data_IF_934468162404
#
_entry.id   IF_934468162404
#
_cell.length_a   1.000
_cell.length_b   1.000
_cell.length_c   1.000
_cell.angle_alpha   90.00
_cell.angle_beta   90.00
_cell.angle_gamma   90.00
#
_symmetry.space_group_name_H-M   'P 1'
#
loop_
_entity.id
_entity.type
_entity.pdbx_description
1 polymer ?
#
# COMPACT_ATOMS: atom_id res chain seq x y z
N UNK A 1 29.73 16.24 -8.24
CA UNK A 1 28.91 16.89 -8.75
C UNK A 1 27.81 15.72 -8.83
N UNK A 2 27.72 14.82 -9.39
CA UNK A 2 26.55 13.78 -9.73
C UNK A 2 26.02 13.29 -9.22
N UNK A 3 26.26 12.88 -7.31
CA UNK A 3 25.69 12.54 -6.75
C UNK A 3 23.99 13.11 -6.44
N UNK A 4 23.97 14.36 -5.96
CA UNK A 4 22.75 15.02 -5.88
C UNK A 4 22.10 15.56 -7.69
N UNK A 5 22.22 15.21 -8.61
CA UNK A 5 21.40 14.91 -9.78
C UNK A 5 20.64 13.54 -9.62
N UNK A 6 21.47 12.53 -8.90
CA UNK A 6 21.04 11.28 -9.38
C UNK A 6 20.01 10.90 -8.07
N UNK A 7 20.51 11.56 -6.90
CA UNK A 7 19.09 11.63 -5.88
C UNK A 7 18.02 12.33 -5.99
N UNK A 8 17.79 13.50 -6.78
CA UNK A 8 16.55 13.94 -7.57
C UNK A 8 16.57 13.35 -8.60
N UNK A 9 16.50 12.79 -9.43
CA UNK A 9 16.20 11.53 -10.44
C UNK A 9 15.06 10.43 -9.36
N UNK A 10 15.98 9.72 -8.70
CA UNK A 10 15.23 8.94 -7.50
C UNK A 10 14.38 9.29 -7.01
N UNK A 11 14.30 10.59 -6.33
CA UNK A 11 12.77 11.18 -5.60
C UNK A 11 12.01 11.37 -6.80
N UNK A 12 12.17 12.39 -8.17
CA UNK A 12 11.21 12.37 -9.42
C UNK A 12 10.77 10.94 -9.27
N UNK A 13 11.15 10.16 -9.98
CA UNK A 13 10.47 8.51 -10.28
C UNK A 13 9.83 8.10 -9.16
N UNK A 14 10.31 8.58 -7.60
CA UNK A 14 9.13 7.77 -6.61
C UNK A 14 7.99 8.50 -6.34
N UNK A 15 8.15 10.05 -7.17
CA UNK A 15 7.07 10.98 -6.91
C UNK A 15 5.85 10.12 -7.75
N UNK A 16 6.23 10.00 -9.05
CA UNK A 16 5.85 9.36 -10.46
C UNK A 16 5.10 8.66 -10.17
N UNK A 17 6.01 7.54 -9.38
CA UNK A 17 5.64 6.05 -8.48
C UNK A 17 4.17 5.99 -8.05
N UNK A 18 4.29 6.77 -6.81
CA UNK A 18 3.83 7.51 -5.85
C UNK A 18 1.65 7.77 -6.84
N UNK A 19 2.20 8.46 -7.66
CA UNK A 19 1.19 9.16 -8.65
C UNK A 19 0.19 7.99 -9.28
N UNK A 20 0.77 7.15 -10.20
CA UNK A 20 0.50 6.23 -11.11
C UNK A 20 -0.31 4.90 -10.29
N UNK A 21 0.86 4.68 -8.93
CA UNK A 21 0.14 3.22 -8.38
C UNK A 21 -1.23 4.02 -8.09
N UNK A 22 -1.40 5.26 -7.18
CA UNK A 22 -2.50 5.25 -6.27
C UNK A 22 -3.88 5.62 -7.61
N UNK A 23 -3.83 6.40 -8.54
CA UNK A 23 -4.41 6.41 -9.61
C UNK A 23 -5.25 5.31 -10.09
N UNK A 24 -4.33 4.49 -10.38
CA UNK A 24 -4.32 2.93 -11.09
C UNK A 24 -5.08 2.15 -9.95
N UNK A 25 -4.68 2.23 -8.53
CA UNK A 25 -5.77 1.38 -7.77
C UNK A 25 -7.03 1.61 -7.48
N UNK A 26 -7.45 3.02 -7.94
CA UNK A 26 -8.72 3.59 -7.86
C UNK A 26 -9.00 2.98 -8.76
N UNK A 27 -8.78 2.71 -10.10
CA UNK A 27 -10.08 2.20 -11.01
C UNK A 27 -9.97 0.48 -11.31
N UNK A 28 -9.41 -0.09 -10.06
CA UNK A 28 -9.11 -1.70 -10.33
C UNK A 28 -10.52 -2.21 -9.67
N UNK A 29 -10.85 -3.34 -10.05
CA UNK A 29 -11.82 -3.97 -9.68
C UNK A 29 -11.68 -5.13 -9.10
N UNK A 30 -10.32 -5.62 -9.73
CA UNK A 30 -9.56 -7.16 -8.90
C UNK A 30 -9.07 -6.23 -7.55
N UNK A 31 -9.28 -7.41 -6.56
CA UNK A 31 -8.86 -7.16 -4.83
C UNK A 31 -7.26 -7.27 -4.49
N UNK A 32 -6.57 -8.33 -5.91
CA UNK A 32 -5.39 -8.35 -5.51
C UNK A 32 -4.75 -7.27 -6.79
N UNK A 33 -4.98 -7.13 -7.57
CA UNK A 33 -4.70 -5.81 -8.64
C UNK A 33 -4.70 -4.78 -7.58
N UNK A 34 -6.05 -4.30 -7.21
CA UNK A 34 -5.91 -2.98 -6.73
C UNK A 34 -4.59 -2.94 -5.17
N UNK A 35 -4.46 -4.38 -4.45
CA UNK A 35 -3.46 -4.51 -3.58
C UNK A 35 -2.18 -4.39 -4.04
N UNK A 36 -2.20 -5.01 -5.90
CA UNK A 36 -0.59 -4.69 -6.05
C UNK A 36 -0.29 -3.35 -6.24
N UNK A 37 -0.90 -2.49 -6.91
CA UNK A 37 -1.16 -1.21 -7.14
C UNK A 37 -1.09 -0.15 -6.18
N UNK A 38 -1.50 -0.45 -4.77
CA UNK A 38 -1.15 0.58 -3.71
C UNK A 38 0.40 -0.43 -3.26
N UNK A 39 0.93 -1.02 -3.25
CA UNK A 39 2.26 -1.65 -3.51
C UNK A 39 3.65 -0.94 -4.16
N UNK A 40 2.96 -0.86 -5.11
CA UNK A 40 3.45 0.03 -6.10
C UNK A 40 3.91 1.68 -6.06
N UNK A 41 2.45 2.04 -5.46
CA UNK A 41 2.44 3.43 -4.89
C UNK A 41 3.70 3.74 -3.21
N UNK A 42 3.14 2.75 -2.29
CA UNK A 42 3.93 2.82 -1.32
C UNK A 42 5.65 2.32 -1.46
N UNK A 43 6.01 2.12 -2.32
CA UNK A 43 7.78 1.68 -2.80
C UNK A 43 7.70 3.26 -3.36
N UNK A 44 7.04 3.89 -4.42
CA UNK A 44 7.21 4.87 -4.36
C UNK A 44 7.56 5.52 -3.37
N UNK A 45 6.89 5.75 -2.17
CA UNK A 45 6.93 6.63 -0.89
C UNK A 45 8.34 5.87 -0.52
N UNK A 46 8.80 5.01 -0.61
CA UNK A 46 10.43 4.46 0.00
C UNK A 46 11.74 4.89 -0.92
N UNK A 47 11.01 4.79 -2.67
CA UNK A 47 12.01 5.59 -3.41
C UNK A 47 12.31 6.83 -2.78
N UNK A 48 11.12 8.00 -2.73
CA UNK A 48 11.03 9.17 -2.65
C UNK A 48 11.77 9.63 -1.04
N UNK A 49 11.24 8.76 -0.17
CA UNK A 49 12.91 9.05 1.24
C UNK A 49 13.87 8.40 0.58
N UNK A 50 14.30 7.50 0.00
CA UNK A 50 15.81 7.47 -0.19
C UNK A 50 16.06 8.76 -1.10
N UNK A 51 15.94 9.18 -1.90
CA UNK A 51 15.84 10.04 -3.26
C UNK A 51 16.52 11.61 -2.29
N UNK A 52 15.70 11.44 -1.06
CA UNK A 52 15.67 13.16 -0.05
C UNK A 52 16.61 12.85 0.79
N UNK A 53 17.48 11.44 0.86
CA UNK A 53 18.55 11.21 1.64
C UNK A 53 17.85 10.24 2.93
N UNK A 54 16.74 10.43 3.31
CA UNK A 54 16.07 9.93 3.97
C UNK A 54 16.26 8.45 4.18
N UNK A 55 17.38 7.72 4.64
CA UNK A 55 17.56 6.42 4.66
C UNK A 55 16.62 5.81 5.73
N UNK A 56 16.53 6.56 7.08
CA UNK A 56 15.95 5.72 8.28
C UNK A 56 14.47 5.75 8.09
N UNK A 57 13.83 6.63 7.64
CA UNK A 57 12.28 6.57 7.01
C UNK A 57 11.95 5.92 6.18
N UNK A 58 12.88 5.32 4.84
CA UNK A 58 12.90 4.73 4.35
C UNK A 58 12.80 3.08 4.68
N UNK A 59 13.64 2.60 5.55
CA UNK A 59 13.70 1.45 6.04
C UNK A 59 12.59 1.11 7.06
N UNK A 60 11.78 2.24 7.72
CA UNK A 60 10.92 1.86 8.33
C UNK A 60 9.79 1.81 7.97
N UNK A 61 9.63 2.93 6.85
CA UNK A 61 8.48 2.53 6.04
C UNK A 61 8.38 1.03 5.38
N UNK A 62 9.33 0.74 5.03
CA UNK A 62 9.28 -0.74 4.13
C UNK A 62 9.00 -1.72 5.25
N UNK A 63 9.78 -1.88 6.42
CA UNK A 63 9.76 -2.85 7.39
C UNK A 63 7.65 -2.43 7.92
N UNK A 64 7.36 -1.34 8.15
CA UNK A 64 6.02 -1.47 8.34
C UNK A 64 4.55 -1.63 7.27
N UNK A 65 5.37 -1.07 5.90
CA UNK A 65 4.40 -1.71 4.70
C UNK A 65 4.61 -3.22 4.44
N UNK A 66 5.61 -3.92 4.74
CA UNK A 66 5.66 -5.28 4.68
C UNK A 66 4.60 -6.10 5.36
N UNK A 67 4.77 -5.64 7.37
CA UNK A 67 3.69 -6.41 8.00
C UNK A 67 1.91 -5.81 7.45
N UNK A 68 1.77 -4.89 7.29
CA UNK A 68 0.45 -4.06 6.73
C UNK A 68 -0.24 -4.89 5.36
N UNK A 69 1.29 -5.24 4.40
CA UNK A 69 0.52 -5.74 3.20
C UNK A 69 0.65 -6.89 3.38
N UNK A 70 1.31 -7.66 4.42
CA UNK A 70 1.32 -9.11 4.27
C UNK A 70 -0.27 -9.88 5.15
N UNK A 71 -0.55 -8.83 6.06
CA UNK A 71 -2.15 -8.72 6.13
C UNK A 71 -3.11 -8.67 5.39
N UNK A 72 -3.11 -7.65 4.58
CA UNK A 72 -3.77 -7.27 3.26
C UNK A 72 -3.87 -8.63 2.26
N UNK A 73 -2.88 -9.32 1.95
CA UNK A 73 -2.84 -9.74 0.85
C UNK A 73 -3.16 -11.39 1.58
N UNK A 74 -3.01 -11.85 2.49
CA UNK A 74 -3.30 -12.75 3.20
C UNK A 74 -4.93 -12.80 3.39
N UNK A 75 -5.59 -11.81 4.27
CA UNK A 75 -6.79 -11.58 4.12
C UNK A 75 -7.29 -11.31 2.52
N UNK A 76 -6.90 -10.84 1.86
CA UNK A 76 -7.46 -11.13 0.16
C UNK A 76 -7.69 -12.31 0.06
N UNK A 77 -6.88 -13.40 0.52
CA UNK A 77 -6.78 -14.95 -0.15
C UNK A 77 -8.01 -15.25 0.45
N UNK A 78 -8.12 -15.52 1.92
CA UNK A 78 -9.20 -15.87 2.74
C UNK A 78 -10.57 -15.39 2.26
N UNK A 79 -10.74 -13.69 1.93
CA UNK A 79 -12.27 -13.34 1.14
C UNK A 79 -12.07 -14.28 -0.55
N UNK A 80 -11.01 -13.92 -0.91
CA UNK A 80 -11.58 -15.00 -2.32
C UNK A 80 -11.97 -16.66 -2.40
N UNK A 81 -10.93 -17.32 -1.56
CA UNK A 81 -11.24 -18.95 -0.51
C UNK A 81 -12.76 -18.76 -0.82
N UNK A 82 -13.27 -17.63 0.20
CA UNK A 82 -14.58 -17.36 0.74
C UNK A 82 -15.74 -17.26 -0.64
N UNK A 83 -14.92 -16.67 -1.28
CA UNK A 83 -16.31 -16.53 -2.47
C UNK A 83 -16.13 -17.70 -3.86
N UNK A 84 -15.12 -18.23 -3.67
CA UNK A 84 -15.48 -19.36 -4.35
C UNK A 84 -16.53 -20.25 -4.24
N UNK A 85 -16.60 -20.56 -3.01
CA UNK A 85 -17.47 -21.58 -2.23
C UNK A 85 -19.19 -21.07 -2.34
N UNK A 86 -19.04 -19.47 -2.75
CA UNK A 86 -20.62 -19.25 -3.60
C UNK A 86 -21.05 -19.06 -4.84
N UNK A 87 -19.39 -18.50 -5.57
CA UNK A 87 -19.50 -18.35 -7.07
C UNK A 87 -18.84 -19.30 -8.20
N UNK A 88 -18.61 -20.44 -7.47
CA UNK A 88 -17.58 -21.49 -8.29
C UNK A 88 -16.04 -20.56 -8.53
N UNK A 89 -15.11 -21.77 -8.92
CA UNK A 89 -14.06 -21.45 -9.01
C UNK A 89 -13.74 -20.29 -10.51
N UNK A 90 -13.79 -19.47 -10.81
CA UNK A 90 -14.12 -18.30 -11.50
C UNK A 90 -13.06 -17.20 -11.28
N UNK A 91 -11.80 -16.89 -11.30
CA UNK A 91 -10.73 -15.68 -11.07
C UNK A 91 -11.61 -14.48 -11.52
N UNK A 92 -11.90 -14.13 -12.38
CA UNK A 92 -12.95 -12.92 -12.91
C UNK A 92 -14.07 -12.77 -11.86
N UNK A 93 -14.72 -13.52 -11.40
CA UNK A 93 -15.90 -13.37 -10.45
C UNK A 93 -15.34 -13.44 -8.68
N UNK A 94 -14.58 -14.04 -8.65
CA UNK A 94 -14.33 -14.45 -7.44
C UNK A 94 -13.12 -13.80 -6.58
N UNK A 95 -12.15 -12.77 -7.72
CA UNK A 95 -11.64 -11.91 -7.12
C UNK A 95 -12.09 -10.27 -7.72
N UNK A 96 -12.81 -10.05 -8.07
CA UNK A 96 -14.30 -9.00 -8.47
C UNK A 96 -14.89 -8.16 -7.41
N UNK A 97 -14.28 -6.87 -6.73
CA UNK A 97 -14.69 -6.42 -5.62
C UNK A 97 -16.08 -6.05 -5.91
N UNK A 98 -16.56 -5.94 -6.86
CA UNK A 98 -18.28 -5.83 -7.04
C UNK A 98 -18.92 -6.48 -6.36
N UNK A 99 -18.47 -8.03 -6.44
CA UNK A 99 -19.22 -9.01 -6.46
C UNK A 99 -19.30 -9.26 -4.62
N UNK A 100 -18.22 -8.71 -4.25
CA UNK A 100 -17.78 -9.00 -2.87
C UNK A 100 -18.97 -8.57 -1.33
N UNK A 101 -19.82 -8.44 -1.82
CA UNK A 101 -20.68 -7.28 -0.94
C UNK A 101 -21.24 -8.46 0.25
N UNK A 102 -21.21 -8.13 1.63
CA UNK A 102 -22.24 -8.54 2.66
C UNK A 102 -21.01 -9.98 3.34
N UNK A 103 -20.16 -10.04 2.81
CA UNK A 103 -19.38 -11.20 3.00
C UNK A 103 -19.14 -10.89 5.28
N UNK A 104 -18.93 -9.41 5.52
CA UNK A 104 -18.57 -9.39 6.39
C UNK A 104 -18.93 -10.37 7.55
N UNK A 105 -20.43 -11.00 7.82
CA UNK A 105 -21.12 -11.80 8.56
C UNK A 105 -20.05 -13.04 8.46
N UNK A 106 -19.54 -13.94 7.06
CA UNK A 106 -19.49 -14.62 6.99
C UNK A 106 -17.88 -15.16 7.59
N UNK A 107 -16.80 -13.63 7.39
CA UNK A 107 -15.54 -13.96 8.00
C UNK A 107 -15.20 -12.70 8.56
N UNK A 108 -15.37 -12.77 10.07
CA UNK A 108 -15.70 -11.98 10.64
C UNK A 108 -14.11 -11.64 11.40
N UNK A 109 -13.51 -12.89 11.34
CA UNK A 109 -11.88 -12.76 11.60
C UNK A 109 -10.88 -12.05 10.91
N UNK A 110 -11.17 -12.62 9.27
CA UNK A 110 -10.52 -12.04 8.16
C UNK A 110 -10.79 -10.15 8.02
N UNK A 111 -12.39 -10.03 7.89
CA UNK A 111 -12.54 -8.38 8.21
C UNK A 111 -12.01 -7.46 8.94
N UNK A 112 -11.48 -8.67 10.50
CA UNK A 112 -10.91 -7.22 11.75
C UNK A 112 -9.44 -7.24 11.31
N UNK A 113 -8.98 -7.98 10.58
CA UNK A 113 -7.20 -8.21 9.97
C UNK A 113 -6.95 -7.36 9.04
N UNK A 114 -7.91 -7.23 8.20
CA UNK A 114 -8.03 -6.91 6.72
C UNK A 114 -8.38 -5.52 7.26
N UNK A 115 -9.22 -5.04 7.95
CA UNK A 115 -9.69 -3.45 8.04
C UNK A 115 -8.04 -2.55 8.65
N UNK A 116 -7.71 -3.69 10.12
CA UNK A 116 -6.50 -3.28 10.45
C UNK A 116 -5.46 -2.87 9.76
N UNK A 117 -5.12 -3.87 8.86
CA UNK A 117 -4.08 -3.84 7.30
C UNK A 117 -4.37 -2.50 7.03
N UNK A 118 -5.43 -2.12 6.21
CA UNK A 118 -6.38 -0.98 5.76
C UNK A 118 -5.82 0.15 6.69
N UNK A 119 -6.24 0.22 7.66
CA UNK A 119 -6.48 1.47 8.41
C UNK A 119 -4.64 1.82 8.67
N UNK A 120 -3.73 0.38 9.11
CA UNK A 120 -2.73 0.76 8.83
C UNK A 120 -2.08 1.32 7.76
N UNK A 121 -2.36 1.19 6.11
CA UNK A 121 -1.78 1.13 5.30
C UNK A 121 -2.35 2.63 4.74
N UNK A 122 -3.38 2.97 5.45
CA UNK A 122 -3.76 4.58 5.10
C UNK A 122 -3.41 5.55 5.67
N UNK A 123 -2.44 5.26 7.33
CA UNK A 123 -1.59 6.32 7.90
C UNK A 123 -2.11 6.66 8.86
N UNK A 124 -3.44 6.42 9.54
CA UNK A 124 -4.52 6.33 10.63
C UNK A 124 -3.58 6.34 12.27
N UNK A 125 -3.38 7.58 12.88
CA UNK A 125 -3.08 7.41 14.35
C UNK A 125 -3.82 6.22 14.96
N UNK A 126 -3.27 5.22 15.59
CA UNK A 126 -2.08 5.14 16.46
C UNK A 126 -1.08 3.88 15.87
N UNK A 127 -1.31 3.67 14.18
CA UNK A 127 -0.65 2.68 13.72
C UNK A 127 1.05 2.96 13.09
N UNK A 128 1.83 1.70 12.87
CA UNK A 128 2.74 2.21 12.83
C UNK A 128 3.22 3.18 11.24
N UNK A 129 2.32 2.49 10.28
CA UNK A 129 2.52 3.07 9.02
C UNK A 129 2.18 4.62 9.10
N UNK A 130 1.47 5.30 10.12
CA UNK A 130 1.27 6.33 10.10
C UNK A 130 2.52 7.16 11.13
N UNK A 131 3.25 6.58 11.40
CA UNK A 131 4.51 6.93 12.11
C UNK A 131 5.75 7.15 10.91
N UNK A 132 5.98 5.95 9.86
CA UNK A 132 6.50 6.29 8.65
C UNK A 132 6.26 7.08 7.42
N UNK A 133 4.91 7.32 7.40
CA UNK A 133 4.55 8.03 6.19
C UNK A 133 4.85 9.37 7.06
N UNK A 134 4.41 10.39 7.99
CA UNK A 134 5.13 11.72 8.62
C UNK A 134 6.89 11.67 8.58
N UNK A 135 7.24 10.29 8.69
CA UNK A 135 8.74 11.09 9.00
C UNK A 135 9.40 11.48 7.35
N UNK A 136 8.97 10.17 6.43
CA UNK A 136 8.68 10.70 4.62
C UNK A 136 8.54 12.00 4.62
N UNK A 137 7.61 12.31 4.74
CA UNK A 137 6.67 13.35 4.75
C UNK A 137 7.61 14.89 5.52
N UNK A 138 8.08 14.64 6.30
CA UNK A 138 8.72 15.84 7.03
C UNK A 138 9.85 16.17 6.59
N UNK A 139 10.20 14.57 6.14
CA UNK A 139 12.04 14.84 5.44
C UNK A 139 11.91 15.68 4.05
N UNK A 140 10.56 15.12 3.34
CA UNK A 140 10.42 15.85 2.01
C UNK A 140 9.83 17.61 2.17
N UNK A 141 9.14 17.79 2.98
CA UNK A 141 8.68 19.04 3.63
C UNK A 141 10.19 20.07 3.79
N UNK A 142 11.20 19.16 4.55
CA UNK A 142 12.54 19.96 4.70
C UNK A 142 13.55 20.08 3.59
N UNK A 143 13.76 18.80 2.74
CA UNK A 143 14.42 19.01 1.86
C UNK A 143 13.81 20.08 0.38
N UNK A 144 12.88 20.50 0.51
CA UNK A 144 11.92 21.60 -0.48
C UNK A 144 12.50 23.08 0.15
N UNK A 145 12.77 23.20 1.08
CA UNK A 145 13.45 24.34 1.52
C UNK A 145 14.83 24.70 1.66
N UNK A 146 15.46 23.72 1.05
CA UNK A 146 16.80 23.57 0.77
C UNK A 146 17.14 24.03 -0.52
#
# INVERSE_FOLDING_TARGET
>A
LAIPYIMNFIALVGIITVLLGATLALAQKDIKRSLAYSTMSQLGYTMLALGMGSYRGALFHLITHAYSKALLFLGSGSIIHSMESIVGYSPDKSQNMVLMGGLKKHVPITQKFFLLGTLSLCGIPPLACFWSKDEILNASWLYSQN
#
